data_IF_836153703315
#
_entry.id   IF_836153703315
#
_cell.length_a   1.000
_cell.length_b   1.000
_cell.length_c   1.000
_cell.angle_alpha   90.00
_cell.angle_beta   90.00
_cell.angle_gamma   90.00
#
_symmetry.space_group_name_H-M   'P 1'
#
loop_
_entity.id
_entity.type
_entity.pdbx_description
1 polymer ?
#
# COMPACT_ATOMS: atom_id res chain seq x y z
N UNK A 1 3.20 23.66 20.89
CA UNK A 1 3.37 21.75 20.71
C UNK A 1 4.08 21.48 21.68
N UNK A 2 3.19 19.92 22.14
CA UNK A 2 3.43 19.30 23.23
C UNK A 2 4.95 18.43 23.29
N UNK A 3 5.73 18.79 24.13
CA UNK A 3 6.88 17.78 24.38
C UNK A 3 6.51 16.52 24.20
N UNK A 4 5.79 16.11 24.73
CA UNK A 4 5.55 14.80 25.06
C UNK A 4 5.32 13.65 23.52
N UNK A 5 6.14 12.77 23.30
CA UNK A 5 6.24 11.96 21.99
C UNK A 5 4.87 11.05 22.30
N UNK A 6 3.90 10.99 20.42
CA UNK A 6 2.75 10.65 20.13
C UNK A 6 3.22 9.07 20.43
N UNK A 7 4.17 8.23 20.27
CA UNK A 7 4.04 6.80 20.50
C UNK A 7 5.32 6.58 21.43
N UNK A 8 5.00 4.98 22.22
CA UNK A 8 6.39 4.61 22.83
C UNK A 8 7.51 4.50 21.77
N UNK A 9 9.36 4.71 22.68
CA UNK A 9 10.03 4.81 21.17
C UNK A 9 9.87 3.04 21.47
N UNK A 10 9.91 2.10 19.57
CA UNK A 10 10.13 1.00 19.46
C UNK A 10 10.80 0.52 18.18
N UNK A 11 11.10 -0.60 18.61
CA UNK A 11 12.39 -1.02 17.25
C UNK A 11 11.48 -2.69 17.10
N UNK A 12 11.08 -3.20 15.91
CA UNK A 12 10.99 -4.45 15.54
C UNK A 12 12.08 -4.74 14.39
N UNK A 13 12.15 -5.86 14.01
CA UNK A 13 13.04 -6.74 12.29
C UNK A 13 11.90 -6.10 11.73
N UNK A 14 12.90 -6.03 10.22
CA UNK A 14 12.09 -5.88 9.18
C UNK A 14 11.38 -7.17 9.21
N UNK A 15 10.07 -7.89 8.65
CA UNK A 15 9.46 -6.73 8.11
C UNK A 15 8.23 -6.15 8.96
N UNK A 16 8.23 -6.44 10.14
CA UNK A 16 7.43 -6.18 11.41
C UNK A 16 6.35 -6.53 11.35
N UNK A 17 5.73 -6.97 12.74
CA UNK A 17 4.15 -7.32 12.68
C UNK A 17 3.48 -6.25 13.90
N UNK A 18 2.07 -6.57 13.11
CA UNK A 18 1.20 -5.26 13.60
C UNK A 18 0.96 -6.09 15.25
N UNK A 19 0.96 -6.95 15.79
CA UNK A 19 0.79 -7.46 17.47
C UNK A 19 1.63 -7.07 17.91
N UNK A 20 2.55 -6.46 17.73
CA UNK A 20 4.27 -6.22 17.84
C UNK A 20 4.02 -4.94 18.67
N UNK A 21 3.22 -3.91 18.03
CA UNK A 21 3.31 -2.51 17.73
C UNK A 21 2.16 -1.99 19.27
N UNK A 22 2.90 -0.46 19.96
CA UNK A 22 1.98 0.08 20.92
C UNK A 22 1.78 1.44 20.80
N UNK A 23 0.89 1.74 20.32
CA UNK A 23 -0.39 1.14 20.11
C UNK A 23 -0.69 0.44 19.24
N UNK A 24 -1.41 -0.71 19.13
CA UNK A 24 -2.38 -1.19 17.36
C UNK A 24 -2.00 -0.04 16.52
N UNK A 25 -2.45 -0.43 15.58
CA UNK A 25 -2.37 0.86 14.45
C UNK A 25 -4.12 0.50 14.17
N UNK A 26 -4.70 1.47 14.40
CA UNK A 26 -6.23 1.00 13.90
C UNK A 26 -6.27 1.40 12.09
N UNK A 27 -6.65 -0.11 11.62
CA UNK A 27 -6.95 -0.64 10.22
C UNK A 27 -8.32 -0.45 9.60
N UNK A 28 -9.67 -0.03 10.81
CA UNK A 28 -11.30 0.38 10.42
C UNK A 28 -12.12 -1.25 10.54
N UNK A 29 -11.25 -1.89 11.51
CA UNK A 29 -11.95 -3.13 11.84
C UNK A 29 -13.22 -3.26 12.53
N UNK A 30 -13.34 -1.97 13.40
CA UNK A 30 -14.74 -1.45 13.92
C UNK A 30 -15.29 -0.08 13.15
N UNK A 31 -14.21 0.73 12.40
CA UNK A 31 -14.82 1.96 12.58
C UNK A 31 -14.64 2.27 10.96
N UNK A 32 -14.88 1.34 9.82
CA UNK A 32 -15.05 1.32 8.47
C UNK A 32 -16.42 0.78 8.26
N UNK A 33 -17.02 1.36 7.65
CA UNK A 33 -18.57 1.06 6.79
C UNK A 33 -18.81 1.37 5.91
N UNK A 34 -18.93 -0.13 5.12
CA UNK A 34 -18.99 -0.05 3.80
C UNK A 34 -20.33 0.04 3.13
N UNK A 35 -20.38 0.71 2.01
CA UNK A 35 -21.70 1.18 1.17
C UNK A 35 -21.75 0.54 -0.52
N UNK A 36 -21.21 -0.44 -0.57
CA UNK A 36 -21.04 -1.33 -1.71
C UNK A 36 -20.85 -1.04 -3.44
N UNK A 37 -20.02 -0.11 -3.12
CA UNK A 37 -18.76 0.77 -3.98
C UNK A 37 -18.53 0.05 -4.80
N UNK A 38 -17.85 -1.57 -4.40
CA UNK A 38 -17.05 -2.48 -4.88
C UNK A 38 -17.66 -4.09 -5.35
N UNK A 39 -19.49 -3.43 -5.07
CA UNK A 39 -19.61 -4.69 -4.99
C UNK A 39 -19.67 -5.95 -6.62
N UNK A 40 -19.18 -7.02 -6.13
CA UNK A 40 -19.14 -7.98 -7.09
C UNK A 40 -17.92 -8.17 -7.69
N UNK A 41 -16.84 -6.82 -7.60
CA UNK A 41 -15.44 -6.57 -8.05
C UNK A 41 -14.35 -7.63 -7.49
N UNK A 42 -13.60 -7.85 -7.81
CA UNK A 42 -12.05 -8.93 -7.22
C UNK A 42 -10.95 -7.79 -7.25
N UNK A 43 -10.24 -7.58 -6.22
CA UNK A 43 -9.09 -6.84 -6.15
C UNK A 43 -7.70 -7.46 -5.45
N UNK A 44 -6.80 -7.38 -5.84
CA UNK A 44 -5.68 -8.02 -5.52
C UNK A 44 -5.29 -6.69 -5.26
N UNK A 45 -4.20 -7.19 -3.52
CA UNK A 45 -3.71 -6.01 -2.65
C UNK A 45 -2.35 -6.19 -2.86
N UNK A 46 -1.32 -6.14 -3.12
CA UNK A 46 0.00 -6.48 -2.62
C UNK A 46 0.86 -5.71 -1.61
N UNK A 47 1.14 -6.47 -0.53
CA UNK A 47 1.36 -6.61 1.05
C UNK A 47 0.15 -5.85 1.70
N UNK A 48 -1.15 -6.72 1.94
CA UNK A 48 -2.33 -6.53 2.18
C UNK A 48 -2.42 -7.29 3.54
N UNK A 49 -1.73 -7.55 3.82
CA UNK A 49 -1.49 -8.64 5.22
C UNK A 49 -1.55 -7.61 6.82
N UNK A 50 -0.70 -6.01 6.57
CA UNK A 50 -0.70 -5.61 7.44
C UNK A 50 -0.75 -3.69 6.94
N UNK A 51 -0.44 -2.59 7.48
CA UNK A 51 -0.80 -1.24 8.11
C UNK A 51 -1.80 -1.06 6.67
N UNK A 52 -1.43 -0.12 5.97
CA UNK A 52 -2.37 0.27 4.92
C UNK A 52 -2.79 -0.76 3.87
N UNK A 53 -1.84 -1.92 3.32
CA UNK A 53 -2.51 -3.09 2.21
C UNK A 53 -3.89 -3.65 3.19
N UNK A 54 -3.94 -3.79 5.20
CA UNK A 54 -4.88 -4.30 5.87
C UNK A 54 -5.80 -3.35 5.41
N UNK A 55 -5.47 -2.50 6.07
CA UNK A 55 -7.08 -1.17 5.57
C UNK A 55 -7.33 -1.51 4.54
N UNK A 56 -6.67 -1.56 3.47
CA UNK A 56 -7.46 -1.02 1.90
C UNK A 56 -8.41 -2.85 1.88
N UNK A 57 -7.37 -3.76 2.78
CA UNK A 57 -8.34 -4.91 1.96
C UNK A 57 -9.34 -5.46 2.92
N UNK A 58 -9.63 -4.56 4.34
CA UNK A 58 -11.05 -4.46 4.88
C UNK A 58 -11.86 -3.64 4.35
N UNK A 59 -11.81 -2.49 3.93
CA UNK A 59 -12.49 -1.63 3.29
C UNK A 59 -12.92 -2.10 1.58
N UNK A 60 -12.12 -2.75 1.18
CA UNK A 60 -12.76 -3.36 0.03
C UNK A 60 -13.83 -5.04 -0.15
N UNK A 61 -13.40 -5.51 1.28
CA UNK A 61 -14.25 -6.29 1.43
C UNK A 61 -15.36 -5.92 2.11
N UNK A 62 -15.53 -5.02 3.03
CA UNK A 62 -16.66 -3.86 3.32
C UNK A 62 -17.52 -3.47 2.40
N UNK A 63 -16.52 -3.08 1.09
CA UNK A 63 -17.61 -2.50 0.04
C UNK A 63 -18.09 -3.42 -0.72
N UNK A 64 -18.15 -4.49 -0.97
CA UNK A 64 -18.73 -5.98 -1.46
C UNK A 64 -17.81 -6.64 -2.51
N UNK A 65 -15.92 -6.18 -2.44
CA UNK A 65 -15.07 -6.69 -3.27
C UNK A 65 -14.61 -8.06 -2.58
N UNK A 66 -14.00 -9.30 -3.44
CA UNK A 66 -13.55 -10.58 -3.29
C UNK A 66 -12.02 -9.90 -2.97
N UNK A 67 -11.27 -10.19 -2.00
CA UNK A 67 -9.70 -9.73 -1.97
C UNK A 67 -8.66 -10.77 -2.14
N UNK A 68 -7.69 -11.01 -3.04
CA UNK A 68 -6.42 -11.57 -2.52
C UNK A 68 -5.65 -10.47 -2.41
N UNK A 69 -4.58 -11.33 -1.88
CA UNK A 69 -3.29 -10.54 -1.00
C UNK A 69 -2.05 -10.49 -0.96
N UNK A 70 -1.09 -10.10 -0.90
CA UNK A 70 0.31 -10.73 -0.87
C UNK A 70 0.89 -10.77 0.79
N UNK A 71 1.49 -11.94 1.30
CA UNK A 71 2.57 -10.91 1.76
C UNK A 71 4.02 -12.50 2.10
N UNK A 72 4.75 -12.16 3.11
CA UNK A 72 5.80 -12.46 3.12
C UNK A 72 5.75 -13.71 4.15
N UNK A 73 6.60 -14.77 4.39
CA UNK A 73 6.46 -15.96 5.12
C UNK A 73 6.45 -14.97 6.32
N UNK A 74 6.92 -14.41 7.24
CA UNK A 74 7.05 -14.21 8.12
C UNK A 74 6.13 -13.10 8.61
N UNK A 75 4.82 -12.59 8.25
CA UNK A 75 4.19 -11.83 8.26
C UNK A 75 2.72 -12.57 8.16
N UNK A 76 3.14 -13.70 8.43
CA UNK A 76 1.56 -14.87 8.22
C UNK A 76 0.81 -14.47 9.30
N UNK A 77 1.55 -14.75 10.56
CA UNK A 77 0.11 -13.95 11.88
C UNK A 77 -0.71 -12.65 11.29
N UNK A 78 -0.19 -11.82 10.77
CA UNK A 78 -0.95 -10.43 10.10
C UNK A 78 -1.67 -11.11 9.00
N UNK A 79 -1.25 -12.09 8.19
CA UNK A 79 -1.71 -12.92 7.04
C UNK A 79 -3.45 -12.79 7.61
N UNK A 80 -3.06 -14.25 8.12
CA UNK A 80 -4.37 -15.01 8.70
C UNK A 80 -5.66 -13.97 9.25
N UNK A 81 -4.77 -13.19 10.33
CA UNK A 81 -6.01 -12.16 10.93
C UNK A 81 -6.57 -11.12 9.74
N UNK A 82 -5.64 -10.95 8.57
CA UNK A 82 -6.64 -9.73 7.04
C UNK A 82 -7.71 -10.85 6.73
N UNK A 83 -7.46 -11.94 6.86
CA UNK A 83 -7.93 -12.93 5.68
C UNK A 83 -9.18 -13.15 6.73
N UNK A 84 -9.19 -13.53 7.93
CA UNK A 84 -10.55 -13.43 8.88
C UNK A 84 -11.56 -12.36 8.92
N UNK A 85 -10.99 -11.50 8.60
CA UNK A 85 -11.48 -9.61 8.73
C UNK A 85 -12.19 -9.85 7.48
N UNK A 86 -11.55 -10.26 6.38
CA UNK A 86 -11.93 -10.15 4.92
C UNK A 86 -13.04 -11.13 4.99
N UNK A 87 -13.08 -12.25 5.55
CA UNK A 87 -14.29 -13.65 5.61
C UNK A 87 -15.43 -13.02 6.58
N UNK A 88 -15.17 -12.25 7.88
CA UNK A 88 -16.39 -11.96 8.27
C UNK A 88 -16.67 -10.69 7.98
N UNK A 89 -16.44 -9.92 6.58
CA UNK A 89 -16.82 -8.67 6.00
C UNK A 89 -18.25 -9.57 4.73
N UNK A 90 -18.21 -11.13 4.79
CA UNK A 90 -18.90 -11.87 4.05
C UNK A 90 -18.33 -11.91 2.64
N UNK A 91 -17.00 -12.10 2.79
CA UNK A 91 -15.86 -12.10 1.10
C UNK A 91 -14.81 -13.14 1.22
N UNK A 92 -14.41 -13.21 -0.17
CA UNK A 92 -13.97 -14.30 -0.17
C UNK A 92 -12.58 -14.23 -0.11
N UNK A 93 -11.38 -14.03 0.83
CA UNK A 93 -9.91 -14.07 0.96
C UNK A 93 -9.03 -15.06 0.19
N UNK A 94 -8.21 -14.35 -0.62
CA UNK A 94 -7.07 -15.01 -1.39
C UNK A 94 -5.51 -14.62 -0.54
N UNK A 95 -5.66 -15.19 0.38
CA UNK A 95 -3.76 -15.03 1.34
C UNK A 95 -2.18 -15.51 0.39
N UNK A 96 -1.73 -15.22 -0.16
CA UNK A 96 -0.55 -15.82 -1.01
C UNK A 96 0.25 -15.12 -0.94
N UNK A 97 1.19 -16.09 -0.09
CA UNK A 97 2.69 -15.99 0.53
C UNK A 97 3.63 -15.91 -0.43
N UNK A 98 4.15 -15.10 -1.08
CA UNK A 98 4.69 -14.85 -2.02
C UNK A 98 5.89 -13.36 -1.95
N UNK A 99 6.83 -13.53 -2.35
CA UNK A 99 7.89 -12.56 -1.98
C UNK A 99 8.11 -11.76 -3.78
N UNK A 100 7.59 -11.12 -3.75
CA UNK A 100 7.71 -10.02 -5.08
C UNK A 100 8.98 -9.73 -5.35
N UNK A 101 9.84 -9.89 -5.07
CA UNK A 101 11.63 -9.44 -5.65
C UNK A 101 11.38 -10.54 -6.39
N UNK A 102 11.03 -11.48 -6.29
CA UNK A 102 11.10 -12.44 -8.11
C UNK A 102 9.94 -12.01 -8.62
N UNK A 103 10.25 -11.69 -10.22
CA UNK A 103 9.12 -11.76 -11.23
C UNK A 103 7.86 -12.92 -11.03
N UNK A 104 8.91 -13.73 -10.87
CA UNK A 104 7.98 -15.30 -11.01
C UNK A 104 6.53 -15.18 -10.04
N UNK A 105 7.07 -14.55 -8.74
CA UNK A 105 5.72 -14.44 -7.86
C UNK A 105 5.44 -13.72 -8.18
N UNK A 106 5.14 -12.30 -8.74
CA UNK A 106 4.18 -11.34 -9.54
C UNK A 106 3.29 -12.05 -10.46
N UNK A 107 4.02 -12.67 -11.55
CA UNK A 107 3.28 -13.38 -12.38
C UNK A 107 2.00 -14.13 -11.67
N UNK A 108 2.52 -14.95 -10.68
CA UNK A 108 1.92 -16.30 -9.91
C UNK A 108 0.37 -15.61 -9.45
N UNK A 109 0.98 -14.26 -8.55
CA UNK A 109 0.20 -13.33 -7.81
C UNK A 109 -1.45 -13.19 -8.53
N UNK A 110 -0.98 -12.62 -10.04
CA UNK A 110 -2.14 -12.19 -10.46
C UNK A 110 -2.68 -13.57 -11.56
N UNK A 111 -2.23 -14.17 -11.72
CA UNK A 111 -2.38 -15.76 -12.09
C UNK A 111 -3.41 -16.29 -11.46
N UNK A 112 -3.00 -16.67 -9.62
CA UNK A 112 -4.08 -16.90 -9.06
C UNK A 112 -5.24 -16.33 -8.75
N UNK A 113 -4.87 -15.43 -8.58
CA UNK A 113 -6.01 -14.23 -8.36
C UNK A 113 -6.94 -14.48 -9.32
N UNK A 114 -6.87 -14.40 -10.69
CA UNK A 114 -7.90 -14.77 -11.97
C UNK A 114 -8.32 -15.91 -11.72
N UNK A 115 -7.39 -16.99 -11.55
CA UNK A 115 -7.87 -18.74 -11.47
C UNK A 115 -8.72 -18.57 -10.19
N UNK A 116 -8.34 -18.17 -8.84
CA UNK A 116 -9.27 -18.66 -7.71
C UNK A 116 -10.64 -18.06 -7.52
N UNK A 117 -10.39 -16.37 -7.66
CA UNK A 117 -11.68 -15.69 -7.38
C UNK A 117 -12.42 -15.31 -9.09
N UNK A 118 -11.90 -15.75 -10.45
CA UNK A 118 -12.58 -15.95 -11.42
C UNK A 118 -12.48 -14.22 -12.08
N UNK A 119 -11.94 -13.51 -11.51
CA UNK A 119 -11.34 -12.23 -12.40
C UNK A 119 -10.70 -11.28 -11.48
N UNK A 120 -9.73 -10.41 -12.30
CA UNK A 120 -9.11 -8.94 -11.28
C UNK A 120 -9.86 -7.71 -12.18
N UNK A 121 -9.90 -6.95 -11.29
CA UNK A 121 -11.20 -5.27 -11.24
C UNK A 121 -9.91 -4.42 -11.07
N UNK A 122 -9.50 -4.36 -10.10
CA UNK A 122 -8.87 -3.55 -8.92
C UNK A 122 -7.14 -4.66 -8.78
N UNK A 123 -6.34 -3.76 -8.81
CA UNK A 123 -4.87 -3.84 -8.54
C UNK A 123 -4.71 -3.08 -7.59
N UNK A 124 -4.04 -2.90 -6.83
CA UNK A 124 -3.17 -2.22 -5.48
C UNK A 124 -2.26 -2.67 -4.85
N UNK A 125 -0.80 -1.47 -6.13
CA UNK A 125 0.48 -1.41 -5.94
C UNK A 125 0.58 -1.07 -4.83
N UNK A 126 0.68 -1.86 -3.44
CA UNK A 126 1.06 -1.53 -1.74
C UNK A 126 2.40 -1.66 -1.34
N UNK A 127 2.67 -3.04 -1.49
CA UNK A 127 3.88 -3.49 -1.09
C UNK A 127 5.55 -2.54 -0.86
N UNK A 128 5.99 -2.18 -0.34
CA UNK A 128 7.03 -1.46 -0.20
C UNK A 128 7.96 -2.10 0.51
N UNK A 129 9.42 -1.65 0.57
CA UNK A 129 10.56 -1.68 1.37
C UNK A 129 11.24 -0.29 1.44
N UNK A 130 11.49 0.14 3.04
CA UNK A 130 12.73 0.99 3.41
C UNK A 130 13.21 0.61 4.16
N UNK A 131 14.45 1.74 4.19
CA UNK A 131 15.38 1.35 5.57
C UNK A 131 15.86 2.58 5.66
N UNK A 132 15.66 3.41 6.81
CA UNK A 132 16.11 4.70 7.49
C UNK A 132 16.77 4.90 8.78
N UNK A 133 17.92 3.79 8.83
CA UNK A 133 18.23 3.49 10.63
C UNK A 133 20.01 4.14 10.00
N UNK A 134 20.26 3.99 8.73
CA UNK A 134 21.36 4.65 8.18
C UNK A 134 22.11 6.20 8.40
N UNK A 135 23.05 6.31 8.79
CA UNK A 135 23.00 7.85 9.03
C UNK A 135 23.36 8.71 7.59
N UNK A 136 23.99 7.90 6.62
CA UNK A 136 24.63 9.04 5.51
C UNK A 136 24.55 7.80 4.59
N UNK A 137 24.51 8.41 3.10
CA UNK A 137 24.14 7.60 2.16
C UNK A 137 25.01 6.78 1.58
N UNK A 138 26.45 7.16 1.95
CA UNK A 138 27.43 6.18 2.15
C UNK A 138 27.66 5.11 2.36
N UNK A 139 26.62 4.59 3.93
CA UNK A 139 26.54 3.82 4.36
C UNK A 139 25.23 2.54 3.83
N UNK A 140 25.06 3.11 2.55
CA UNK A 140 23.77 2.79 2.13
C UNK A 140 24.24 1.19 1.42
N UNK A 141 24.29 -0.10 1.35
CA UNK A 141 24.39 -1.39 1.10
C UNK A 141 24.06 -1.42 -0.21
N UNK A 142 24.62 -2.21 -1.09
CA UNK A 142 24.22 -2.35 -2.51
C UNK A 142 22.39 -3.75 -2.18
N UNK A 143 22.81 -4.07 -1.73
CA UNK A 143 21.52 -4.73 -1.09
C UNK A 143 20.96 -4.41 -0.21
N UNK A 144 20.86 -3.33 0.40
CA UNK A 144 19.63 -2.10 0.96
C UNK A 144 19.08 -1.57 -0.89
N UNK A 145 20.12 -1.14 -1.91
CA UNK A 145 19.59 -0.57 -3.12
C UNK A 145 18.57 -1.31 -3.53
N UNK A 146 19.03 -2.19 -4.03
CA UNK A 146 18.61 -3.45 -4.84
C UNK A 146 17.37 -3.91 -4.38
N UNK A 147 16.84 -4.47 -2.94
CA UNK A 147 16.11 -4.76 -2.15
C UNK A 147 14.94 -3.82 -2.51
N UNK A 148 14.86 -2.20 -2.03
CA UNK A 148 14.35 -1.50 -1.97
C UNK A 148 14.04 -1.01 -3.75
N UNK A 149 14.48 -1.31 -4.70
CA UNK A 149 14.29 -1.08 -5.94
C UNK A 149 13.06 -1.89 -6.54
N UNK A 150 13.74 -3.67 -6.24
CA UNK A 150 13.57 -4.60 -6.76
C UNK A 150 11.60 -4.54 -6.16
N UNK A 151 11.73 -4.16 -4.71
CA UNK A 151 10.00 -4.46 -3.92
C UNK A 151 9.43 -3.08 -4.42
N UNK A 152 10.09 -2.08 -4.61
CA UNK A 152 8.96 -0.90 -4.98
C UNK A 152 8.67 -0.26 -6.02
N UNK A 153 9.42 -0.70 -7.12
CA UNK A 153 9.59 -0.40 -8.90
C UNK A 153 9.52 -1.66 -9.51
N UNK A 154 10.32 -2.77 -9.50
CA UNK A 154 10.32 -3.76 -10.40
C UNK A 154 9.00 -4.73 -9.51
N UNK A 155 8.79 -5.06 -8.76
CA UNK A 155 7.26 -5.21 -8.53
C UNK A 155 5.67 -4.99 -8.73
N UNK A 156 5.90 -3.56 -8.96
CA UNK A 156 5.09 -2.95 -9.70
C UNK A 156 4.52 -2.77 -10.76
N UNK A 157 6.09 -2.80 -11.48
CA UNK A 157 5.86 -2.89 -13.18
C UNK A 157 5.55 -4.34 -13.26
N UNK A 158 6.18 -5.35 -12.91
CA UNK A 158 5.58 -6.80 -13.35
C UNK A 158 4.04 -7.17 -12.64
N UNK A 159 3.82 -7.17 -11.53
CA UNK A 159 2.37 -6.99 -11.46
C UNK A 159 1.65 -6.22 -12.13
N UNK A 160 1.80 -4.80 -12.57
CA UNK A 160 0.90 -4.42 -13.72
C UNK A 160 0.95 -4.74 -14.96
N UNK A 161 2.43 -5.10 -15.52
CA UNK A 161 2.24 -6.05 -16.54
C UNK A 161 0.84 -7.06 -16.80
N UNK A 162 1.88 -8.09 -16.09
CA UNK A 162 0.57 -9.02 -15.62
C UNK A 162 -0.69 -9.10 -15.63
N UNK A 163 -1.25 -8.04 -14.69
CA UNK A 163 -2.76 -7.54 -14.27
C UNK A 163 -3.31 -6.95 -16.12
N UNK A 164 -2.82 -6.31 -16.90
CA UNK A 164 -3.52 -5.67 -17.94
C UNK A 164 -3.87 -6.42 -19.19
N UNK A 165 -3.53 -7.42 -19.28
CA UNK A 165 -4.31 -8.45 -19.70
C UNK A 165 -5.55 -8.89 -19.66
N UNK A 166 -6.01 -8.83 -18.39
CA UNK A 166 -7.14 -8.96 -17.64
C UNK A 166 -7.56 -7.90 -17.03
N UNK A 167 -7.04 -6.64 -17.22
CA UNK A 167 -7.98 -5.76 -16.97
C UNK A 167 -8.58 -4.81 -18.06
N UNK A 168 -8.00 -5.56 -19.63
CA UNK A 168 -8.37 -5.26 -20.40
C UNK A 168 -9.38 -6.29 -21.01
N UNK A 169 -9.84 -7.33 -20.68
CA UNK A 169 -10.87 -7.77 -20.69
C UNK A 169 -12.29 -7.17 -20.09
N UNK A 170 -11.69 -6.60 -18.72
CA UNK A 170 -13.16 -5.98 -18.19
C UNK A 170 -12.43 -4.73 -17.35
N UNK A 171 -12.56 -3.09 -18.24
CA UNK A 171 -12.29 -2.48 -17.55
C UNK A 171 -12.21 -1.57 -16.32
N UNK A 172 -11.36 -1.92 -15.84
CA UNK A 172 -10.77 -1.86 -14.11
C UNK A 172 -10.02 -1.01 -13.76
N UNK A 173 -8.95 -0.81 -12.59
CA UNK A 173 -8.40 0.07 -12.46
C UNK A 173 -6.78 -0.28 -11.46
N UNK A 174 -5.68 0.26 -11.60
CA UNK A 174 -4.49 0.37 -10.86
C UNK A 174 -4.30 1.19 -10.50
N UNK A 175 -3.82 1.01 -9.01
CA UNK A 175 -4.09 1.63 -7.97
C UNK A 175 -2.37 1.95 -7.29
N UNK A 176 -1.57 2.30 -7.26
CA UNK A 176 -0.40 2.73 -7.01
C UNK A 176 -0.29 3.39 -5.59
N UNK A 177 0.36 3.14 -4.80
CA UNK A 177 0.99 3.60 -3.12
C UNK A 177 2.41 4.23 -3.43
N UNK A 178 2.07 5.51 -3.32
CA UNK A 178 3.44 6.46 -3.84
C UNK A 178 3.85 6.96 -2.19
N UNK A 179 4.00 7.66 -2.16
CA UNK A 179 4.66 8.66 -0.81
C UNK A 179 4.64 10.63 -0.54
N UNK A 180 4.49 10.93 0.70
CA UNK A 180 4.78 12.52 0.90
C UNK A 180 6.37 12.46 0.64
N UNK A 181 7.26 11.66 0.38
CA UNK A 181 8.57 11.40 0.35
C UNK A 181 8.64 11.60 -1.45
N UNK A 182 7.86 10.98 -2.66
CA UNK A 182 8.01 11.62 -3.77
C UNK A 182 8.03 13.14 -4.01
N UNK A 183 7.56 14.16 -2.87
CA UNK A 183 7.60 15.36 -2.98
C UNK A 183 8.77 16.15 -1.95
N UNK A 184 8.58 15.76 -0.59
CA UNK A 184 9.62 16.32 0.26
C UNK A 184 10.47 14.80 0.82
N UNK A 185 11.42 14.60 0.14
CA UNK A 185 12.29 13.43 0.48
C UNK A 185 13.37 13.87 1.70
N UNK A 186 13.50 12.61 2.98
CA UNK A 186 13.84 12.93 3.88
C UNK A 186 15.36 11.81 3.38
N UNK A 187 16.60 12.56 4.04
CA UNK A 187 17.90 12.01 3.58
C UNK A 187 18.09 10.77 4.27
N UNK A 188 17.44 10.30 4.79
CA UNK A 188 18.05 8.95 5.34
C UNK A 188 16.77 8.08 4.59
N UNK A 189 16.31 8.24 3.71
CA UNK A 189 14.91 7.33 2.31
C UNK A 189 15.41 7.97 1.24
N UNK A 190 16.53 8.30 0.51
CA UNK A 190 16.90 8.43 -0.29
C UNK A 190 16.40 7.49 -1.85
N UNK A 191 16.98 6.52 -1.13
CA UNK A 191 16.73 5.54 -2.04
C UNK A 191 15.30 5.14 -2.45
N UNK A 192 14.05 4.99 -1.44
CA UNK A 192 12.62 4.97 -1.27
C UNK A 192 12.14 6.23 -1.86
N UNK A 193 12.44 7.46 -1.59
CA UNK A 193 11.95 8.63 -2.19
C UNK A 193 12.53 8.80 -3.69
N UNK A 194 13.45 8.11 -4.48
CA UNK A 194 13.50 8.04 -5.72
C UNK A 194 12.52 6.92 -6.13
N UNK A 195 11.86 6.10 -5.50
CA UNK A 195 11.39 4.68 -5.90
C UNK A 195 9.72 5.62 -5.87
N UNK A 196 9.37 6.37 -4.87
CA UNK A 196 7.83 7.07 -5.33
C UNK A 196 7.62 7.97 -5.81
N UNK A 197 9.01 8.57 -5.96
CA UNK A 197 8.84 9.61 -7.50
C UNK A 197 8.55 9.28 -8.60
N UNK A 198 9.46 8.15 -8.86
CA UNK A 198 9.34 7.24 -10.19
C UNK A 198 7.68 7.07 -10.16
N UNK A 199 7.30 6.29 -9.58
CA UNK A 199 5.97 5.51 -8.85
C UNK A 199 4.77 6.62 -9.46
N UNK A 200 5.27 7.82 -9.04
CA UNK A 200 4.37 9.15 -9.69
C UNK A 200 4.42 9.38 -11.52
N UNK A 201 5.18 9.49 -11.86
CA UNK A 201 5.74 9.09 -13.40
C UNK A 201 5.22 7.98 -13.93
N UNK A 202 5.17 6.95 -13.66
CA UNK A 202 4.77 5.32 -13.83
C UNK A 202 3.46 5.61 -13.78
N UNK A 203 2.36 6.54 -13.10
CA UNK A 203 1.01 6.37 -12.96
C UNK A 203 0.48 7.40 -13.72
N UNK A 204 1.24 8.47 -14.44
CA UNK A 204 0.94 9.50 -15.19
C UNK A 204 1.04 8.75 -16.45
N UNK A 205 2.05 7.88 -16.85
CA UNK A 205 2.51 7.12 -17.97
C UNK A 205 1.68 6.31 -18.61
N UNK A 206 1.14 5.20 -17.30
CA UNK A 206 0.20 4.30 -17.69
C UNK A 206 -1.29 4.75 -17.74
N UNK A 207 -1.46 5.59 -16.94
CA UNK A 207 -2.70 6.49 -17.33
C UNK A 207 -3.17 6.93 -18.81
N UNK A 208 -1.99 7.61 -19.12
CA UNK A 208 -1.87 7.65 -20.61
C UNK A 208 -2.20 6.57 -22.01
N UNK A 209 -1.27 5.31 -21.27
CA UNK A 209 -1.07 4.05 -22.02
C UNK A 209 -2.69 3.80 -22.40
N UNK A 210 -3.26 3.39 -21.00
CA UNK A 210 -4.50 2.25 -20.56
C UNK A 210 -5.45 3.17 -20.83
N UNK A 211 -5.28 4.47 -20.39
CA UNK A 211 -6.91 4.95 -21.03
C UNK A 211 -7.73 4.85 -21.95
N UNK A 212 -7.08 4.40 -23.35
CA UNK A 212 -8.07 4.11 -24.47
C UNK A 212 -8.67 2.57 -24.42
N UNK A 213 -8.01 1.68 -23.55
CA UNK A 213 -8.42 -0.02 -23.09
C UNK A 213 -9.65 0.37 -21.83
N UNK A 214 -9.95 1.86 -21.33
CA UNK A 214 -10.59 2.45 -20.55
C UNK A 214 -9.95 1.51 -18.97
N UNK A 215 -8.70 1.22 -18.67
CA UNK A 215 -8.27 1.13 -17.31
C UNK A 215 -7.80 2.79 -17.02
N UNK A 216 -7.92 2.85 -16.23
CA UNK A 216 -7.73 4.04 -14.84
C UNK A 216 -6.60 3.67 -13.94
N UNK A 217 -5.55 4.64 -14.16
CA UNK A 217 -4.54 4.22 -13.24
C UNK A 217 -4.27 5.24 -12.40
N UNK A 218 -4.14 5.29 -11.33
CA UNK A 218 -3.98 6.53 -10.13
C UNK A 218 -3.08 6.05 -9.31
N UNK A 219 -2.79 7.17 -8.21
CA UNK A 219 -2.21 7.05 -6.93
C UNK A 219 -2.36 7.50 -5.46
N UNK A 220 -2.16 6.85 -4.69
CA UNK A 220 -2.29 7.83 -3.14
C UNK A 220 -0.70 8.00 -2.66
N UNK A 221 -0.87 8.74 -2.29
CA UNK A 221 0.73 9.45 -1.53
C UNK A 221 0.30 9.60 0.06
N UNK A 222 0.65 8.53 0.78
CA UNK A 222 0.09 8.81 2.47
C UNK A 222 1.48 9.74 2.89
N UNK A 223 1.24 10.23 4.12
CA UNK A 223 2.29 11.25 5.08
C UNK A 223 2.73 9.94 5.60
N UNK A 224 3.04 10.56 6.96
CA UNK A 224 3.86 9.78 8.29
C UNK A 224 2.45 8.64 8.65
N UNK A 225 2.19 7.25 8.36
CA UNK A 225 1.18 6.72 8.33
C UNK A 225 1.28 5.48 9.67
N UNK A 226 1.14 5.68 10.65
CA UNK A 226 0.82 4.20 12.08
C UNK A 226 1.41 2.93 11.66
N UNK A 227 2.17 2.39 10.77
CA UNK A 227 2.24 0.79 10.47
C UNK A 227 3.44 0.17 10.96
N UNK A 228 3.69 -1.07 11.02
CA UNK A 228 4.90 -1.54 11.58
C UNK A 228 6.01 -1.49 10.73
N UNK A 229 5.55 -0.93 9.65
CA UNK A 229 6.84 -0.91 8.32
C UNK A 229 7.44 0.48 9.28
N UNK A 230 7.11 1.76 10.58
CA UNK A 230 7.69 2.18 10.85
C UNK A 230 9.02 1.83 12.26
N UNK A 231 8.23 1.23 13.19
CA UNK A 231 9.08 0.70 14.05
C UNK A 231 10.28 -0.36 13.23
N UNK A 232 9.84 -1.12 12.13
CA UNK A 232 10.61 -2.22 11.32
C UNK A 232 12.14 -1.36 10.65
N UNK A 233 11.97 0.08 10.02
CA UNK A 233 12.42 0.64 9.84
C UNK A 233 13.62 1.86 9.92
N UNK A 234 13.19 2.53 10.82
CA UNK A 234 13.72 3.49 11.51
C UNK A 234 14.25 3.42 12.90
N UNK A 235 14.51 4.64 13.15
CA UNK A 235 15.08 4.68 14.74
C UNK A 235 13.95 4.97 15.35
N UNK A 236 14.40 4.82 16.86
CA UNK A 236 13.53 4.22 17.89
C UNK A 236 12.47 5.79 18.28
N UNK A 237 13.83 6.61 17.98
CA UNK A 237 13.23 8.46 18.30
C UNK A 237 12.75 9.15 17.35
N UNK A 238 12.80 8.51 16.21
CA UNK A 238 11.77 8.80 15.36
C UNK A 238 10.53 8.18 14.88
N UNK A 239 10.40 7.00 15.51
CA UNK A 239 9.28 6.57 15.82
C UNK A 239 8.46 7.00 16.21
N UNK A 240 9.08 7.23 18.02
CA UNK A 240 8.37 8.14 18.64
C UNK A 240 7.48 9.58 18.70
N UNK A 241 8.46 10.00 17.34
CA UNK A 241 7.77 11.25 17.40
C UNK A 241 6.95 11.44 15.69
N UNK A 242 6.65 10.57 14.95
CA UNK A 242 5.98 9.83 13.88
C UNK A 242 4.34 10.84 13.67
N UNK A 243 4.60 11.77 12.61
CA UNK A 243 3.67 12.78 12.17
C UNK A 243 3.49 14.56 13.08
N UNK A 244 4.86 14.46 14.02
CA UNK A 244 4.61 15.27 14.79
C UNK A 244 4.94 16.58 14.02
N UNK A 245 5.57 16.71 12.97
CA UNK A 245 5.80 17.95 12.37
C UNK A 245 5.05 17.96 10.96
N UNK A 246 3.66 17.01 11.21
CA UNK A 246 2.27 17.71 10.01
C UNK A 246 1.83 18.61 10.39
N UNK A 247 1.14 19.40 9.67
CA UNK A 247 0.04 20.62 10.04
C UNK A 247 -0.86 19.79 10.46
N UNK A 248 -1.22 18.58 11.08
CA UNK A 248 -2.69 18.35 11.54
C UNK A 248 -1.97 17.74 13.35
N UNK A 249 -0.11 18.20 13.47
CA UNK A 249 -0.01 17.25 14.15
C UNK A 249 0.52 15.98 14.75
N UNK A 250 0.01 15.28 14.27
CA UNK A 250 -0.20 13.84 14.63
C UNK A 250 0.08 12.78 13.05
N UNK A 251 0.43 11.44 13.22
CA UNK A 251 0.37 10.67 12.39
C UNK A 251 -1.20 10.36 11.99
N UNK A 252 -1.20 9.81 10.92
CA UNK A 252 -2.57 9.53 10.26
C UNK A 252 -2.28 7.36 10.53
N UNK A 253 -3.70 7.10 10.82
CA UNK A 253 -3.63 5.47 10.88
C UNK A 253 -4.27 5.09 9.35
N UNK A 254 -3.71 3.97 9.32
CA UNK A 254 -4.14 3.06 8.43
C UNK A 254 -5.23 3.43 7.69
N UNK A 255 -6.53 2.70 8.29
CA UNK A 255 -7.63 3.35 8.42
C UNK A 255 -7.98 4.78 7.29
N UNK A 256 -7.53 5.69 8.21
CA UNK A 256 -7.60 6.88 7.21
C UNK A 256 -7.25 7.29 5.92
N UNK A 257 -6.19 5.96 5.55
CA UNK A 257 -5.73 5.77 3.88
C UNK A 257 -6.80 5.49 3.12
N UNK A 258 -7.20 4.05 3.58
CA UNK A 258 -8.36 3.47 2.66
C UNK A 258 -9.44 4.07 2.34
N UNK A 259 -10.17 4.97 2.45
CA UNK A 259 -11.05 5.69 2.00
C UNK A 259 -10.56 6.36 0.94
N UNK A 260 -9.63 6.30 0.27
CA UNK A 260 -8.64 7.07 -0.78
C UNK A 260 -8.91 6.00 -1.43
N UNK A 261 -8.00 4.73 -1.51
CA UNK A 261 -8.14 3.71 -2.10
C UNK A 261 -9.91 3.39 -3.10
N UNK A 262 -10.94 3.23 -1.66
CA UNK A 262 -11.48 3.28 -2.42
C UNK A 262 -12.42 3.92 -3.25
N UNK A 263 -12.31 4.98 -3.18
CA UNK A 263 -12.54 6.03 -3.84
C UNK A 263 -12.00 6.32 -5.41
N UNK A 264 -10.92 5.88 -5.42
CA UNK A 264 -9.94 5.36 -6.54
C UNK A 264 -10.39 3.94 -7.31
N UNK A 265 -10.50 2.79 -6.45
CA UNK A 265 -11.37 2.14 -7.06
C UNK A 265 -12.82 2.23 -7.31
N UNK A 266 -13.31 2.72 -6.62
CA UNK A 266 -14.85 2.87 -7.36
C UNK A 266 -15.17 3.29 -8.59
N UNK A 267 -15.98 2.57 -9.37
CA UNK A 267 -16.16 2.58 -11.23
C UNK A 267 -16.95 3.88 -11.52
N UNK A 268 -17.87 4.19 -10.24
CA UNK A 268 -18.91 5.35 -10.34
C UNK A 268 -18.11 6.97 -9.75
N UNK A 269 -17.89 6.53 -8.89
CA UNK A 269 -16.90 7.73 -7.98
C UNK A 269 -15.76 8.69 -8.45
N UNK A 270 -15.14 7.72 -9.35
CA UNK A 270 -13.82 7.58 -10.10
C UNK A 270 -13.62 7.64 -11.36
N UNK A 271 -14.88 7.56 -12.00
CA UNK A 271 -14.98 7.13 -13.60
C UNK A 271 -14.53 8.13 -14.58
N UNK A 272 -13.99 9.09 -14.10
CA UNK A 272 -12.99 10.32 -15.23
C UNK A 272 -12.13 10.78 -14.17
N UNK A 273 -11.59 10.00 -13.20
CA UNK A 273 -10.44 10.18 -12.52
C UNK A 273 -9.32 9.13 -12.68
N UNK A 274 -8.06 9.52 -13.65
CA UNK A 274 -7.34 8.69 -14.11
C UNK A 274 -5.95 9.97 -14.31
N UNK A 275 -4.36 9.09 -13.32
CA UNK A 275 -3.13 10.19 -13.73
C UNK A 275 -2.79 10.75 -12.86
N UNK A 276 -4.13 10.82 -11.62
CA UNK A 276 -3.81 11.99 -10.77
C UNK A 276 -3.50 11.13 -9.14
N UNK A 277 -2.37 12.20 -8.12
CA UNK A 277 -2.08 11.46 -6.87
C UNK A 277 -2.82 12.17 -6.12
N UNK A 278 -3.36 11.33 -5.01
CA UNK A 278 -4.13 11.92 -3.91
C UNK A 278 -3.13 11.73 -2.42
N UNK A 279 -3.36 12.77 -2.38
CA UNK A 279 -2.54 13.13 -0.76
C UNK A 279 -3.68 12.94 -0.02
N UNK A 280 -2.73 11.76 1.11
CA UNK A 280 -3.76 11.20 2.55
C UNK A 280 -2.09 11.83 3.58
N UNK A 281 -2.03 12.76 3.94
CA UNK A 281 -0.53 13.48 4.17
C UNK A 281 -0.76 14.34 5.13
N UNK A 282 -1.89 14.36 6.55
CA UNK A 282 -2.07 15.30 7.75
C UNK A 282 -1.82 16.51 6.91
N UNK A 283 -2.50 16.96 5.82
CA UNK A 283 -1.76 18.60 5.42
C UNK A 283 -0.30 18.81 4.92
N UNK A 284 -0.07 18.14 4.53
CA UNK A 284 1.80 18.18 3.98
C UNK A 284 1.33 18.46 2.62
N UNK A 285 2.08 19.23 1.36
CA UNK A 285 1.70 19.32 0.26
C UNK A 285 1.90 18.22 -1.18
N UNK A 286 1.51 17.97 -1.93
CA UNK A 286 1.70 16.80 -3.19
C UNK A 286 1.68 17.16 -4.42
N UNK A 287 2.18 19.04 -4.12
CA UNK A 287 2.06 19.56 -5.52
C UNK A 287 3.02 20.17 -5.65
#
# INVERSE_FOLDING_TARGET
>A
MTDEPQFPAQQQQPPGLTGEMTPEPDHGEESYVGHGRLEGQVALVTGGDSGIGRAVAIAFAREGADVAFTYLPEEKPDADATAELVAGAGRTPLALELDLTDRAACDEAVGRTVAELGRLDVLVNNAAYQMARDDSFVDFTDERIDRTLKTNLYALLWTTRAAVPHLRERPGCVINNTSIQAYEPSTSLLDYAATKAAINNITVNLAAELGPDGIRVNAVAPGPIWTPLQPATQKAEKVANLGGDTPLGRAGQPAECAPAFVFLASPTDASYVSGTVLGVTGGMPVF
#
